data_IF_579548648017
#
_entry.id   IF_579548648017
#
_cell.length_a   1.000
_cell.length_b   1.000
_cell.length_c   1.000
_cell.angle_alpha   90.00
_cell.angle_beta   90.00
_cell.angle_gamma   90.00
#
_symmetry.space_group_name_H-M   'P 1'
#
loop_
_entity.id
_entity.type
_entity.pdbx_description
1 polymer ?
#
# COMPACT_ATOMS: atom_id res chain seq x y z
N UNK A 1 20.43 26.68 -2.22
CA UNK A 1 19.42 25.45 -2.47
C UNK A 1 18.48 24.85 -0.77
N UNK A 2 17.21 24.62 -1.06
CA UNK A 2 17.25 23.80 -0.01
C UNK A 2 17.33 22.60 0.70
N UNK A 3 17.72 22.14 1.52
CA UNK A 3 18.22 20.70 1.55
C UNK A 3 16.99 19.80 2.24
N UNK A 4 17.37 18.53 2.26
CA UNK A 4 16.37 17.91 3.08
C UNK A 4 16.24 18.31 4.58
N UNK A 5 17.21 18.88 5.46
CA UNK A 5 17.62 20.10 6.63
C UNK A 5 16.31 20.51 6.80
N UNK A 6 15.59 21.23 5.70
CA UNK A 6 15.26 22.57 5.85
C UNK A 6 13.48 22.03 5.66
N UNK A 7 13.03 20.80 4.98
CA UNK A 7 11.49 19.68 5.09
C UNK A 7 11.65 19.53 6.07
N UNK A 8 12.41 19.47 7.19
CA UNK A 8 12.32 19.19 8.62
C UNK A 8 12.50 19.64 9.38
N UNK A 9 13.39 21.17 9.01
CA UNK A 9 13.14 22.38 10.27
C UNK A 9 11.85 22.66 10.91
N UNK A 10 12.26 23.53 12.13
CA UNK A 10 11.16 23.65 12.97
C UNK A 10 10.16 25.03 12.41
N UNK A 11 11.05 26.05 11.20
CA UNK A 11 10.16 26.65 10.48
C UNK A 11 8.92 26.34 9.88
N UNK A 12 9.71 25.15 8.89
CA UNK A 12 8.41 24.44 8.13
C UNK A 12 7.57 23.79 8.84
N UNK A 13 7.46 23.27 10.01
CA UNK A 13 6.63 22.86 10.88
C UNK A 13 6.07 23.85 11.24
N UNK A 14 6.37 25.12 12.12
CA UNK A 14 5.75 26.19 12.30
C UNK A 14 5.03 27.00 11.22
N UNK A 15 5.37 26.79 9.68
CA UNK A 15 4.09 27.05 8.57
C UNK A 15 3.53 26.57 8.74
N UNK A 16 3.48 25.44 9.16
CA UNK A 16 2.43 24.48 8.53
C UNK A 16 1.25 24.52 9.38
N UNK A 17 1.47 24.57 10.87
CA UNK A 17 0.62 24.75 11.67
C UNK A 17 0.08 26.66 11.65
N UNK A 18 0.90 27.27 11.45
CA UNK A 18 0.40 28.56 11.20
C UNK A 18 -0.21 29.11 10.08
N UNK A 19 -0.07 28.58 8.57
CA UNK A 19 -0.84 28.74 7.84
C UNK A 19 -1.61 27.64 7.34
N UNK A 20 -1.26 26.49 8.32
CA UNK A 20 -2.57 25.04 8.06
C UNK A 20 -3.45 25.54 8.97
N UNK A 21 -3.10 26.51 10.30
CA UNK A 21 -4.35 26.82 11.29
C UNK A 21 -5.31 27.76 10.58
N UNK A 22 -4.82 28.79 10.13
CA UNK A 22 -5.34 30.17 9.88
C UNK A 22 -5.97 30.27 8.15
N UNK A 23 -5.46 29.49 7.21
CA UNK A 23 -5.76 29.28 5.91
C UNK A 23 -7.14 28.51 5.58
N UNK A 24 -7.07 27.69 6.51
CA UNK A 24 -8.40 26.53 6.62
C UNK A 24 -9.61 27.50 7.15
N UNK A 25 -10.47 28.09 6.53
CA UNK A 25 -11.73 28.75 7.15
C UNK A 25 -12.24 27.38 7.65
N UNK A 26 -12.07 27.11 8.44
CA UNK A 26 -12.94 25.89 9.27
C UNK A 26 -14.09 26.63 10.07
N UNK A 27 -15.31 26.24 9.77
CA UNK A 27 -16.08 26.56 10.72
C UNK A 27 -15.67 26.13 12.15
N UNK A 28 -16.21 27.13 13.18
CA UNK A 28 -15.59 26.67 14.72
C UNK A 28 -17.22 25.37 14.88
N UNK A 29 -16.22 24.67 15.54
CA UNK A 29 -16.76 23.57 15.88
C UNK A 29 -17.67 23.40 17.02
N UNK A 30 -18.98 22.96 17.02
CA UNK A 30 -20.31 23.20 17.28
C UNK A 30 -20.71 22.54 18.45
N UNK A 31 -19.24 20.98 18.04
CA UNK A 31 -19.43 19.80 18.68
C UNK A 31 -21.40 19.24 18.75
N UNK A 32 -22.00 19.42 17.66
CA UNK A 32 -23.03 19.10 17.39
C UNK A 32 -22.51 18.50 16.14
N UNK A 33 -22.04 18.05 15.57
CA UNK A 33 -21.21 17.13 14.22
C UNK A 33 -20.15 16.63 14.33
N UNK A 34 -19.97 15.13 15.06
CA UNK A 34 -18.58 14.66 14.74
C UNK A 34 -18.20 14.60 13.36
N UNK A 35 -19.07 14.78 12.34
CA UNK A 35 -18.03 14.57 10.70
C UNK A 35 -17.62 15.84 10.52
N UNK A 36 -18.33 17.14 11.01
CA UNK A 36 -17.33 17.70 11.30
C UNK A 36 -15.78 18.12 11.72
N UNK A 37 -16.19 18.01 13.50
CA UNK A 37 -14.64 17.55 13.98
C UNK A 37 -13.71 16.76 13.56
N UNK A 38 -14.12 15.42 12.62
CA UNK A 38 -13.46 14.91 12.10
C UNK A 38 -12.66 15.70 11.33
N UNK A 39 -13.45 16.03 10.32
CA UNK A 39 -12.55 16.82 8.88
C UNK A 39 -11.81 18.10 9.78
N UNK A 40 -12.02 18.73 10.93
CA UNK A 40 -11.51 19.88 11.63
C UNK A 40 -10.09 19.41 11.79
N UNK A 41 -10.20 18.22 13.07
CA UNK A 41 -9.21 17.60 13.43
C UNK A 41 -8.31 16.92 12.10
N UNK A 42 -8.75 16.31 10.79
CA UNK A 42 -8.08 15.90 10.14
C UNK A 42 -7.02 16.93 9.09
N UNK A 43 -7.85 18.32 8.74
CA UNK A 43 -7.15 18.97 8.40
C UNK A 43 -6.33 19.76 9.46
N UNK A 44 -6.02 19.85 10.72
CA UNK A 44 -4.97 20.50 11.23
C UNK A 44 -4.23 19.41 11.92
N UNK A 45 -4.23 17.90 11.81
CA UNK A 45 -3.10 17.18 12.09
C UNK A 45 -1.85 17.23 10.60
N UNK A 46 -0.52 16.75 11.36
CA UNK A 46 0.02 15.91 10.36
C UNK A 46 -0.65 15.27 9.42
N UNK A 47 -0.02 15.16 7.90
CA UNK A 47 -0.80 13.94 7.83
C UNK A 47 0.21 12.69 7.74
N UNK A 48 1.35 12.64 8.27
CA UNK A 48 2.43 11.28 8.33
C UNK A 48 1.51 10.99 9.67
N UNK A 49 1.42 11.85 10.66
CA UNK A 49 0.60 11.53 12.23
C UNK A 49 -0.87 10.42 11.91
N UNK A 50 -1.64 11.09 10.84
CA UNK A 50 -3.20 10.61 10.26
C UNK A 50 -2.39 9.41 9.91
N UNK A 51 -1.88 8.98 8.99
CA UNK A 51 -1.43 7.51 8.03
C UNK A 51 -0.54 6.92 9.59
N UNK A 52 0.17 7.17 10.65
CA UNK A 52 0.77 6.59 11.35
C UNK A 52 -0.40 5.89 12.45
N UNK A 53 -1.13 7.09 12.84
CA UNK A 53 -2.28 6.23 13.57
C UNK A 53 -3.16 5.72 13.04
N UNK A 54 -3.83 5.82 12.01
CA UNK A 54 -5.00 4.70 10.74
C UNK A 54 -3.92 3.32 11.11
N UNK A 55 -2.87 3.44 10.84
CA UNK A 55 -2.01 2.23 10.66
C UNK A 55 -2.05 1.30 11.92
N UNK A 56 -2.28 2.03 13.15
CA UNK A 56 -2.29 1.62 14.51
C UNK A 56 -3.89 1.49 14.98
N UNK A 57 -4.64 1.69 14.59
CA UNK A 57 -6.18 0.83 14.51
C UNK A 57 -6.20 -0.05 13.37
N UNK A 58 -5.61 0.32 12.23
CA UNK A 58 -6.05 -1.24 11.48
C UNK A 58 -5.16 -2.14 11.69
N UNK A 59 -4.03 -1.88 12.25
CA UNK A 59 -3.04 -2.98 13.00
C UNK A 59 -4.21 -4.10 14.33
N UNK A 60 -4.59 -3.38 15.22
CA UNK A 60 -5.64 -3.42 16.09
C UNK A 60 -6.56 -4.26 15.97
N UNK A 61 -7.21 -3.81 14.78
CA UNK A 61 -8.42 -4.19 14.16
C UNK A 61 -7.99 -5.87 13.51
N UNK A 62 -6.51 -5.50 12.93
CA UNK A 62 -6.07 -7.16 12.21
C UNK A 62 -5.81 -8.11 13.32
N UNK A 63 -5.08 -7.51 14.48
CA UNK A 63 -4.67 -8.36 15.51
C UNK A 63 -5.99 -8.83 16.08
N UNK A 64 -6.97 -8.14 16.71
CA UNK A 64 -8.53 -8.32 17.16
C UNK A 64 -9.11 -9.58 16.16
N UNK A 65 -9.01 -9.34 15.33
CA UNK A 65 -9.78 -10.24 14.30
C UNK A 65 -9.16 -11.93 14.09
N UNK A 66 -7.65 -11.53 13.90
CA UNK A 66 -7.02 -13.05 13.88
C UNK A 66 -7.28 -13.30 15.82
N UNK A 67 -7.23 -13.22 16.67
CA UNK A 67 -7.89 -13.18 17.93
C UNK A 67 -9.28 -13.47 18.02
N UNK A 68 -10.38 -13.25 17.38
CA UNK A 68 -11.51 -13.30 17.54
C UNK A 68 -11.91 -14.35 16.33
N UNK A 69 -11.22 -15.02 16.12
CA UNK A 69 -11.45 -15.87 14.84
C UNK A 69 -11.36 -17.43 15.26
N UNK A 70 -11.44 -17.44 16.50
CA UNK A 70 -11.86 -18.79 17.47
C UNK A 70 -11.50 -19.94 16.63
N UNK A 71 -10.64 -20.14 15.84
CA UNK A 71 -10.98 -21.67 14.93
C UNK A 71 -9.70 -22.50 15.62
N UNK A 72 -9.94 -22.91 16.72
CA UNK A 72 -9.50 -24.39 17.39
C UNK A 72 -8.09 -24.98 17.12
N UNK A 73 -7.00 -24.20 16.03
CA UNK A 73 -5.92 -24.36 16.08
C UNK A 73 -5.21 -23.35 16.26
N UNK A 74 -4.20 -23.02 17.22
CA UNK A 74 -3.58 -21.73 17.75
C UNK A 74 -2.98 -21.13 16.81
N UNK A 75 -2.74 -22.36 15.48
CA UNK A 75 -2.43 -21.66 14.67
C UNK A 75 -3.14 -21.29 12.85
N UNK A 76 -4.06 -21.30 13.30
CA UNK A 76 -5.96 -21.04 12.73
C UNK A 76 -5.22 -19.62 12.31
N UNK A 77 -4.71 -18.93 11.91
CA UNK A 77 -4.97 -17.31 10.88
C UNK A 77 -5.36 -17.44 9.78
N UNK A 78 -6.89 -17.60 9.52
CA UNK A 78 -7.81 -17.79 9.01
C UNK A 78 -8.29 -16.01 8.44
N UNK A 79 -8.05 -15.47 9.55
CA UNK A 79 -8.47 -13.63 9.01
C UNK A 79 -6.82 -13.05 9.69
N UNK A 80 -5.54 -13.38 9.21
CA UNK A 80 -4.79 -12.37 8.87
C UNK A 80 -4.88 -11.03 7.83
N UNK A 81 -5.69 -10.64 8.47
CA UNK A 81 -6.31 -9.22 7.41
C UNK A 81 -5.63 -8.32 6.79
N UNK A 82 -4.06 -8.39 7.43
CA UNK A 82 -3.14 -7.32 6.75
C UNK A 82 -2.65 -7.59 5.14
N UNK A 83 -2.58 -9.19 4.93
CA UNK A 83 -2.54 -9.44 3.51
C UNK A 83 -3.29 -9.10 2.92
N UNK A 84 -4.87 -9.20 3.18
CA UNK A 84 -5.87 -8.44 2.67
C UNK A 84 -6.08 -7.02 2.35
N UNK A 85 -5.31 -6.06 3.06
CA UNK A 85 -5.24 -4.72 3.08
C UNK A 85 -3.79 -4.45 2.48
N UNK A 86 -3.01 -5.12 2.01
CA UNK A 86 -1.74 -4.71 1.93
C UNK A 86 -1.73 -4.15 0.21
N UNK A 87 -2.76 -4.82 -0.46
CA UNK A 87 -3.10 -3.89 -1.86
C UNK A 87 -3.42 -2.49 -1.74
N UNK A 88 -4.73 -2.35 -0.68
CA UNK A 88 -5.66 -0.90 -0.20
C UNK A 88 -4.70 -0.41 0.49
N UNK A 89 -4.50 -0.33 1.86
CA UNK A 89 -3.64 0.50 2.47
C UNK A 89 -2.49 1.79 2.06
N UNK A 90 -1.69 1.04 1.10
CA UNK A 90 -0.87 2.29 0.13
C UNK A 90 -1.76 3.07 -0.58
N UNK A 91 -2.31 2.90 -1.28
CA UNK A 91 -3.64 3.76 -2.23
C UNK A 91 -4.51 4.73 -1.34
N UNK A 92 -4.86 4.21 0.05
CA UNK A 92 -5.32 5.08 0.82
C UNK A 92 -4.59 6.12 1.84
N UNK A 93 -3.32 5.78 2.12
CA UNK A 93 -2.50 6.45 2.59
C UNK A 93 -1.90 7.71 0.74
N UNK A 94 -1.82 7.31 0.12
CA UNK A 94 -1.23 8.07 -0.61
C UNK A 94 -2.25 9.26 -1.08
N UNK A 95 -3.63 8.47 -1.28
CA UNK A 95 -4.94 9.39 -1.59
C UNK A 95 -4.89 10.33 -0.85
N UNK A 96 -4.75 9.62 0.96
CA UNK A 96 -4.91 11.03 2.09
C UNK A 96 -3.88 11.87 1.84
N UNK A 97 -2.84 11.68 1.49
CA UNK A 97 -1.59 12.78 1.35
C UNK A 97 -1.90 14.07 0.57
N UNK A 98 -2.43 13.05 -0.60
CA UNK A 98 -2.87 14.19 -1.88
C UNK A 98 -4.43 14.91 -1.87
N UNK A 99 -5.00 14.21 -0.69
CA UNK A 99 -6.55 14.77 -0.53
C UNK A 99 -6.25 15.93 0.70
N UNK A 100 -5.00 15.92 1.85
CA UNK A 100 -4.38 16.90 2.36
C UNK A 100 -3.89 17.99 1.73
N UNK A 101 -3.66 18.13 0.40
CA UNK A 101 -2.38 18.54 -0.61
C UNK A 101 -4.28 19.31 -1.09
N UNK A 102 -5.40 19.11 -1.26
CA UNK A 102 -6.54 19.68 -1.95
C UNK A 102 -7.21 20.81 -0.66
N UNK A 103 -6.97 20.22 1.11
CA UNK A 103 -7.73 20.68 1.52
C UNK A 103 -6.69 22.04 2.00
N UNK A 104 -5.86 21.71 1.88
CA UNK A 104 -4.38 23.14 2.94
C UNK A 104 -4.17 24.22 1.91
N UNK A 105 -5.19 24.49 0.57
CA UNK A 105 -4.69 25.21 -0.84
C UNK A 105 -6.10 25.63 -1.48
N UNK A 106 -6.42 27.03 -1.59
CA UNK A 106 -7.58 27.41 -2.06
C UNK A 106 -8.27 26.31 -3.69
N UNK A 107 -9.13 25.86 -3.87
CA UNK A 107 -9.75 25.20 -4.43
C UNK A 107 -9.17 25.55 -6.04
N UNK A 108 -9.07 27.07 -6.45
CA UNK A 108 -8.73 27.71 -7.78
C UNK A 108 -7.07 27.55 -8.33
N UNK A 109 -6.33 26.85 -7.06
CA UNK A 109 -5.13 26.57 -7.22
C UNK A 109 -4.53 24.96 -6.60
N UNK A 110 -5.24 24.54 -6.46
CA UNK A 110 -5.07 23.05 -6.24
C UNK A 110 -4.58 22.25 -7.45
N UNK A 111 -4.00 21.27 -6.95
CA UNK A 111 -2.94 20.72 -8.52
C UNK A 111 -1.68 21.24 -9.34
N UNK A 112 -2.38 22.30 -8.89
CA UNK A 112 -1.29 23.17 -9.51
C UNK A 112 0.52 23.07 -8.80
N UNK A 113 -0.07 23.58 -7.79
CA UNK A 113 1.39 23.39 -6.45
C UNK A 113 2.09 22.13 -6.74
N UNK A 114 1.51 20.83 -6.45
CA UNK A 114 1.95 19.54 -6.22
C UNK A 114 1.67 18.77 -6.95
N UNK A 115 2.22 18.86 -8.56
CA UNK A 115 1.94 17.96 -9.55
C UNK A 115 2.59 16.21 -9.28
N UNK A 116 3.83 15.92 -7.87
CA UNK A 116 4.85 14.77 -7.94
C UNK A 116 3.78 14.20 -6.73
N UNK A 117 3.09 15.40 -6.03
CA UNK A 117 2.16 13.94 -5.13
C UNK A 117 1.02 13.43 -6.35
N UNK A 118 0.41 14.28 -6.50
CA UNK A 118 -0.49 13.49 -7.69
C UNK A 118 -0.10 12.26 -8.47
N UNK A 119 1.42 12.84 -9.03
CA UNK A 119 1.53 11.59 -9.95
C UNK A 119 1.91 10.48 -9.40
N UNK A 120 2.22 10.59 -8.42
CA UNK A 120 2.81 9.58 -7.10
C UNK A 120 1.42 8.68 -6.52
N UNK A 121 0.67 9.57 -6.13
CA UNK A 121 -0.32 8.76 -5.75
C UNK A 121 -1.26 8.02 -6.94
N UNK A 122 -1.08 8.68 -8.72
CA UNK A 122 -1.31 7.78 -9.32
C UNK A 122 -0.91 6.22 -9.70
N UNK A 123 0.21 5.93 -10.02
CA UNK A 123 1.21 5.57 -10.15
C UNK A 123 0.96 4.35 -9.15
N UNK A 124 1.08 4.52 -7.11
CA UNK A 124 0.74 3.70 -6.37
C UNK A 124 -1.12 3.02 -6.81
N UNK A 125 -1.82 4.11 -6.99
CA UNK A 125 -2.92 3.73 -7.29
C UNK A 125 -3.22 2.54 -8.40
N UNK A 126 -2.13 2.68 -9.68
CA UNK A 126 -2.59 2.17 -10.51
C UNK A 126 -1.94 0.44 -10.57
N UNK A 127 -0.18 0.46 -9.03
CA UNK A 127 0.36 -0.91 -8.49
C UNK A 127 -0.72 -1.57 -7.84
N UNK A 128 -1.57 -0.74 -7.07
CA UNK A 128 -2.53 -1.49 -5.20
C UNK A 128 -3.33 -1.70 -6.31
N UNK A 129 -4.35 -1.36 -7.31
CA UNK A 129 -5.50 -1.82 -8.07
C UNK A 129 -5.28 -3.15 -8.61
N UNK A 130 -4.24 -3.09 -9.19
CA UNK A 130 -3.36 -4.55 -10.04
C UNK A 130 -3.17 -5.79 -8.92
N UNK A 131 -2.73 -5.15 -8.07
CA UNK A 131 -2.73 -6.27 -6.59
C UNK A 131 -3.46 -6.71 -6.19
N UNK A 132 -4.46 -6.13 -6.29
CA UNK A 132 -6.02 -6.14 -5.70
C UNK A 132 -6.69 -6.81 -6.63
N UNK A 133 -6.44 -6.81 -7.75
CA UNK A 133 -7.18 -7.42 -8.76
C UNK A 133 -6.49 -8.98 -8.90
N UNK A 134 -5.16 -9.41 -8.75
CA UNK A 134 -4.53 -10.13 -9.22
C UNK A 134 -4.33 -11.08 -7.16
N UNK A 135 -4.74 -10.32 -5.87
CA UNK A 135 -5.44 -11.35 -5.05
C UNK A 135 -6.46 -11.65 -5.29
N UNK A 136 -7.23 -10.95 -5.53
CA UNK A 136 -8.45 -11.02 -5.92
C UNK A 136 -8.63 -12.59 -6.75
N UNK A 137 -8.70 -12.39 -7.71
CA UNK A 137 -8.71 -13.66 -8.88
C UNK A 137 -8.35 -14.98 -8.35
N UNK A 138 -6.98 -14.94 -7.73
CA UNK A 138 -6.91 -16.14 -6.59
C UNK A 138 -7.35 -16.52 -5.65
N UNK A 139 -8.70 -15.82 -5.51
CA UNK A 139 -9.41 -15.81 -4.18
C UNK A 139 -9.12 -15.42 -2.71
N UNK A 140 -8.03 -14.48 -2.77
CA UNK A 140 -7.26 -14.01 -1.52
C UNK A 140 -8.42 -13.14 -0.51
N UNK A 141 -9.80 -12.71 -0.78
CA UNK A 141 -10.42 -12.10 -0.40
C UNK A 141 -11.82 -12.78 0.00
N UNK A 142 -11.64 -14.32 0.15
CA UNK A 142 -12.34 -15.67 0.65
C UNK A 142 -12.16 -15.62 1.95
N UNK A 143 -12.92 -15.89 2.88
CA UNK A 143 -13.54 -16.05 4.24
C UNK A 143 -12.08 -17.45 4.56
N UNK A 144 -12.17 -18.37 4.14
CA UNK A 144 -11.62 -19.50 4.23
C UNK A 144 -10.18 -19.68 3.48
N UNK A 145 -9.95 -18.91 2.74
CA UNK A 145 -8.62 -19.10 2.07
C UNK A 145 -7.61 -17.89 3.17
N UNK A 146 -6.53 -18.88 3.69
CA UNK A 146 -5.56 -18.15 4.20
C UNK A 146 -4.02 -18.32 3.56
N UNK A 147 -3.04 -17.38 3.52
CA UNK A 147 -1.92 -17.48 3.45
C UNK A 147 -0.99 -19.21 3.53
N UNK A 148 -0.75 -19.63 2.74
CA UNK A 148 0.08 -21.52 3.22
C UNK A 148 1.33 -21.18 4.15
N UNK A 149 2.06 -20.08 4.44
CA UNK A 149 2.81 -19.44 5.22
C UNK A 149 2.55 -19.79 6.51
N UNK A 150 1.47 -19.11 6.72
CA UNK A 150 1.46 -19.07 8.43
C UNK A 150 0.55 -20.06 9.34
N UNK A 151 0.03 -21.33 8.63
CA UNK A 151 0.04 -22.66 9.27
C UNK A 151 1.21 -22.93 9.35
N UNK A 152 2.21 -23.23 8.17
CA UNK A 152 3.53 -23.89 8.40
C UNK A 152 4.25 -23.06 9.83
N UNK A 153 4.45 -22.06 9.61
CA UNK A 153 5.06 -21.00 10.52
C UNK A 153 4.49 -21.34 12.05
N UNK A 154 3.43 -21.10 12.07
CA UNK A 154 2.65 -21.37 13.29
C UNK A 154 3.12 -23.03 14.35
N UNK A 155 3.16 -24.43 13.14
CA UNK A 155 3.24 -25.03 13.49
C UNK A 155 4.45 -25.74 14.30
N UNK A 156 5.49 -24.70 13.82
CA UNK A 156 7.09 -24.64 14.28
C UNK A 156 7.00 -23.60 15.71
N UNK A 157 6.53 -22.73 15.81
CA UNK A 157 6.83 -21.80 16.55
C UNK A 157 5.89 -22.30 18.05
N UNK A 158 6.20 -22.35 19.51
CA UNK A 158 5.59 -21.86 20.66
C UNK A 158 4.40 -20.84 20.58
N UNK A 159 3.53 -20.89 21.52
CA UNK A 159 2.59 -20.26 21.39
C UNK A 159 2.65 -18.75 21.70
N UNK A 160 3.43 -18.43 23.03
CA UNK A 160 3.68 -17.69 23.13
C UNK A 160 4.22 -16.31 22.98
N UNK A 161 5.35 -17.12 21.63
CA UNK A 161 6.02 -16.72 20.74
C UNK A 161 5.13 -16.45 19.37
N UNK A 162 4.08 -17.36 19.23
CA UNK A 162 3.27 -16.91 18.01
C UNK A 162 2.72 -15.65 18.34
N UNK A 163 2.10 -15.56 19.46
CA UNK A 163 1.41 -14.51 19.44
C UNK A 163 2.39 -12.87 19.57
N UNK A 164 3.53 -13.22 20.12
CA UNK A 164 4.50 -11.52 20.00
C UNK A 164 4.33 -11.71 18.42
N UNK A 165 4.75 -12.68 18.09
CA UNK A 165 5.52 -12.66 16.55
C UNK A 165 3.83 -12.50 15.49
N UNK A 166 2.99 -12.20 16.03
CA UNK A 166 1.38 -12.08 15.27
C UNK A 166 1.21 -10.76 15.50
N UNK A 167 1.46 -10.13 16.75
CA UNK A 167 1.04 -8.55 16.84
C UNK A 167 2.23 -7.73 17.22
N UNK A 168 3.33 -7.99 16.81
CA UNK A 168 4.55 -7.32 16.22
C UNK A 168 4.90 -7.39 14.97
N UNK A 169 4.99 -8.47 14.75
CA UNK A 169 5.69 -8.89 13.24
C UNK A 169 4.47 -8.34 12.53
N UNK A 170 3.28 -9.48 12.24
CA UNK A 170 2.49 -10.14 11.60
C UNK A 170 1.49 -8.36 11.24
N UNK A 171 1.14 -7.99 12.62
CA UNK A 171 -0.06 -6.85 12.73
C UNK A 171 0.54 -5.36 12.53
N UNK A 172 1.47 -4.95 13.53
CA UNK A 172 2.01 -3.77 14.02
C UNK A 172 3.14 -3.39 12.83
N UNK A 173 4.47 -4.03 12.92
CA UNK A 173 5.23 -3.76 11.24
C UNK A 173 5.13 -3.87 10.23
N UNK A 174 4.00 -4.88 9.52
CA UNK A 174 3.64 -4.55 8.62
C UNK A 174 3.11 -3.80 8.12
N UNK A 175 1.88 -2.95 9.24
CA UNK A 175 1.21 -2.04 9.29
C UNK A 175 1.69 -0.33 8.67
N UNK A 176 2.54 -0.46 9.64
CA UNK A 176 3.94 0.18 9.71
C UNK A 176 4.59 0.38 8.29
N UNK A 177 4.98 -0.61 7.92
CA UNK A 177 5.31 -0.88 6.31
C UNK A 177 4.78 -0.58 5.68
N UNK A 178 3.78 -0.21 5.97
CA UNK A 178 2.88 0.17 4.58
C UNK A 178 2.64 1.57 4.47
N UNK A 179 2.65 2.41 5.52
CA UNK A 179 2.92 3.84 5.60
C UNK A 179 4.59 4.00 5.28
N UNK A 180 5.16 3.27 5.86
CA UNK A 180 6.58 3.63 4.81
C UNK A 180 6.70 3.91 3.36
N UNK A 181 6.60 2.67 2.82
CA UNK A 181 6.21 2.75 1.62
C UNK A 181 5.56 3.99 0.65
N UNK A 182 4.73 4.92 1.62
CA UNK A 182 4.01 5.85 0.83
C UNK A 182 4.66 7.07 1.24
N UNK A 183 5.30 7.16 2.13
CA UNK A 183 6.38 7.79 3.20
C UNK A 183 6.75 9.25 1.99
N UNK A 184 7.52 8.79 0.68
CA UNK A 184 8.36 9.13 -0.08
C UNK A 184 7.37 10.24 -0.79
N UNK A 185 5.65 10.13 -1.20
CA UNK A 185 4.69 11.19 -1.14
C UNK A 185 4.42 12.02 -0.10
N UNK A 186 4.49 11.33 1.01
CA UNK A 186 4.69 12.79 2.17
C UNK A 186 5.66 13.50 2.00
N UNK A 187 6.72 12.96 1.83
CA UNK A 187 8.11 13.88 1.85
C UNK A 187 7.80 15.36 0.82
N UNK A 188 7.29 14.98 -0.73
CA UNK A 188 7.22 15.20 -1.66
C UNK A 188 6.16 16.58 -1.05
N UNK A 189 4.84 16.27 -0.52
CA UNK A 189 3.81 17.33 -0.29
C UNK A 189 4.52 17.95 1.21
N UNK A 190 5.14 17.54 1.85
CA UNK A 190 6.55 18.49 2.42
C UNK A 190 7.11 19.23 2.28
N UNK A 191 7.25 19.12 0.99
CA UNK A 191 8.12 20.15 0.06
C UNK A 191 7.69 21.59 -0.23
N UNK A 192 6.47 21.68 0.04
CA UNK A 192 5.75 22.95 -0.05
C UNK A 192 6.55 23.66 0.88
N UNK A 193 6.35 23.14 1.99
CA UNK A 193 7.13 24.20 3.99
C UNK A 193 8.28 24.38 3.14
N UNK A 194 9.14 23.93 2.41
CA UNK A 194 10.45 24.16 2.11
C UNK A 194 11.11 25.23 0.56
N UNK A 195 9.90 25.32 0.46
CA UNK A 195 9.99 26.39 -0.73
C UNK A 195 11.02 25.82 -2.22
N UNK A 196 10.79 24.89 -2.13
CA UNK A 196 11.38 23.51 -3.11
C UNK A 196 10.69 23.75 -4.57
N UNK A 197 11.65 24.03 -5.56
CA UNK A 197 10.80 23.81 -7.12
C UNK A 197 9.98 22.64 -7.07
N UNK A 198 8.62 23.04 -7.17
CA UNK A 198 7.79 21.58 -6.94
C UNK A 198 7.14 21.44 -8.85
N UNK A 199 7.93 22.16 -9.62
CA UNK A 199 8.22 21.70 -10.87
C UNK A 199 8.24 19.94 -11.68
N UNK A 200 7.58 19.61 -11.72
CA UNK A 200 7.89 18.38 -12.71
C UNK A 200 9.48 18.23 -13.56
N UNK A 201 10.80 17.26 -12.95
CA UNK A 201 11.85 17.74 -13.70
C UNK A 201 11.72 16.54 -14.58
N UNK A 202 13.08 16.05 -15.07
CA UNK A 202 13.06 14.67 -15.82
C UNK A 202 13.76 13.34 -15.27
N UNK A 203 14.35 13.80 -13.82
CA UNK A 203 13.82 12.49 -12.71
C UNK A 203 12.78 12.00 -13.14
N UNK A 204 11.69 12.94 -12.68
CA UNK A 204 9.80 12.29 -12.85
C UNK A 204 9.57 11.62 -13.87
N UNK A 205 10.23 12.00 -14.99
CA UNK A 205 9.41 11.50 -16.20
C UNK A 205 10.15 10.14 -16.35
N UNK A 206 11.66 10.04 -16.06
CA UNK A 206 11.72 9.09 -15.70
C UNK A 206 11.69 7.88 -14.76
N UNK A 207 11.89 8.20 -14.35
CA UNK A 207 11.43 7.62 -12.68
C UNK A 207 9.47 6.95 -13.01
N UNK A 208 8.83 7.68 -13.85
CA UNK A 208 7.48 7.22 -14.20
C UNK A 208 7.76 6.08 -15.04
N UNK A 209 8.79 6.23 -16.06
CA UNK A 209 8.69 5.68 -17.15
C UNK A 209 8.93 3.88 -16.94
N UNK A 210 10.20 3.95 -15.64
CA UNK A 210 10.77 2.62 -15.34
C UNK A 210 9.78 2.12 -14.04
N UNK A 211 8.57 3.24 -13.71
CA UNK A 211 7.42 2.23 -12.84
C UNK A 211 6.80 1.94 -14.11
N UNK A 212 6.25 2.30 -14.83
CA UNK A 212 5.08 1.94 -15.57
C UNK A 212 5.89 0.80 -16.06
N UNK A 213 6.86 0.81 -16.80
CA UNK A 213 7.58 -0.79 -17.58
C UNK A 213 7.55 -1.81 -16.22
N UNK A 214 7.96 -1.31 -14.99
CA UNK A 214 8.08 -2.58 -13.96
C UNK A 214 6.95 -3.20 -13.93
N UNK A 215 5.61 -1.85 -13.42
CA UNK A 215 4.53 -2.74 -13.55
C UNK A 215 3.69 -3.48 -14.70
N UNK A 216 4.11 -2.85 -16.08
CA UNK A 216 4.14 -3.78 -17.27
C UNK A 216 4.53 -4.54 -17.22
N UNK A 217 5.13 -5.39 -17.07
CA UNK A 217 6.35 -6.60 -16.79
C UNK A 217 5.83 -7.36 -15.68
N UNK A 218 5.35 -6.97 -14.64
CA UNK A 218 4.83 -7.57 -13.58
C UNK A 218 4.04 -8.32 -13.95
N UNK A 219 2.69 -7.35 -14.37
CA UNK A 219 1.53 -7.68 -15.02
C UNK A 219 1.36 -8.82 -15.84
N UNK A 220 2.01 -8.63 -16.59
CA UNK A 220 2.10 -9.68 -18.27
C UNK A 220 2.42 -11.05 -17.26
N UNK A 221 3.80 -10.71 -16.85
CA UNK A 221 4.52 -11.95 -16.17
C UNK A 221 3.24 -13.11 -14.91
N UNK A 222 2.50 -11.88 -14.35
CA UNK A 222 1.44 -12.96 -13.46
C UNK A 222 0.19 -13.01 -14.24
N UNK A 223 -0.21 -12.64 -15.15
CA UNK A 223 -1.29 -13.11 -16.14
C UNK A 223 -0.37 -14.35 -17.17
N UNK A 224 0.83 -14.46 -17.59
CA UNK A 224 1.25 -15.71 -18.13
C UNK A 224 0.74 -16.82 -16.75
N UNK A 225 1.13 -16.37 -15.74
CA UNK A 225 1.37 -17.59 -14.89
C UNK A 225 -0.03 -18.09 -14.64
N UNK A 226 -0.78 -17.35 -14.28
CA UNK A 226 -2.21 -17.43 -14.24
C UNK A 226 -3.02 -18.48 -15.05
N UNK A 227 -2.82 -17.92 -16.02
CA UNK A 227 -3.35 -18.79 -17.52
C UNK A 227 -3.04 -19.98 -17.82
N UNK A 228 -1.49 -20.42 -17.46
CA UNK A 228 -0.75 -20.97 -17.05
C UNK A 228 -1.29 -22.20 -16.01
N UNK A 229 -1.46 -21.39 -15.01
CA UNK A 229 -1.98 -22.57 -13.71
C UNK A 229 -3.17 -22.71 -13.94
N UNK A 230 -4.38 -22.11 -14.58
CA UNK A 230 -5.66 -22.28 -14.72
C UNK A 230 -5.80 -22.88 -16.02
N UNK A 231 -5.21 -23.39 -17.21
CA UNK A 231 -4.97 -24.22 -18.05
C UNK A 231 -4.88 -25.47 -17.72
N UNK A 232 -3.28 -25.52 -16.75
CA UNK A 232 -2.92 -26.97 -15.65
C UNK A 232 -4.12 -27.80 -14.42
N UNK A 233 -4.60 -26.42 -13.99
CA UNK A 233 -6.41 -27.16 -13.18
C UNK A 233 -6.98 -27.69 -13.44
N UNK A 234 -7.60 -26.92 -15.63
CA UNK A 234 -8.76 -28.02 -16.10
C UNK A 234 -8.05 -29.00 -16.80
N UNK A 235 -7.08 -28.98 -17.60
CA UNK A 235 -6.06 -31.04 -17.18
C UNK A 235 -6.08 -31.93 -16.60
N UNK A 236 -6.01 -31.08 -15.23
CA UNK A 236 -6.20 -32.08 -14.01
C UNK A 236 -7.36 -32.59 -13.94
N UNK A 237 -8.71 -31.48 -13.72
CA UNK A 237 -9.70 -31.69 -13.09
C UNK A 237 -10.61 -32.76 -14.51
N UNK A 238 -9.80 -32.64 -15.51
CA UNK A 238 -10.58 -33.68 -16.57
C UNK A 238 -9.55 -34.80 -17.10
N UNK A 239 -8.64 -35.13 -16.13
CA UNK A 239 -8.01 -36.14 -16.36
C UNK A 239 -7.21 -36.52 -17.23
N UNK A 240 -6.77 -35.30 -18.09
CA UNK A 240 -5.81 -34.95 -19.15
C UNK A 240 -4.31 -35.31 -19.08
N UNK A 241 -3.85 -36.28 -19.75
CA UNK A 241 -2.32 -36.07 -19.63
C UNK A 241 -1.73 -35.11 -19.88
N UNK A 242 -0.49 -34.40 -18.86
CA UNK A 242 0.10 -33.54 -18.61
C UNK A 242 0.76 -33.42 -19.34
N UNK A 243 1.38 -32.48 -20.47
CA UNK A 243 2.22 -32.91 -21.67
C UNK A 243 3.05 -31.38 -21.65
N UNK A 244 4.27 -30.99 -22.44
CA UNK A 244 5.27 -30.15 -21.78
C UNK A 244 5.54 -29.39 -20.76
N UNK A 245 5.01 -27.87 -20.87
CA UNK A 245 5.18 -27.82 -19.38
C UNK A 245 4.66 -27.58 -18.34
N UNK A 246 2.88 -28.25 -18.80
CA UNK A 246 2.18 -28.86 -17.64
C UNK A 246 3.02 -30.06 -16.81
N UNK A 247 3.41 -31.20 -17.81
CA UNK A 247 4.10 -31.98 -17.05
C UNK A 247 5.66 -31.61 -16.07
N UNK A 248 6.12 -30.63 -17.07
CA UNK A 248 6.91 -29.66 -15.98
C UNK A 248 6.77 -29.32 -14.78
N UNK A 249 5.73 -28.81 -14.94
CA UNK A 249 4.74 -27.88 -13.49
C UNK A 249 5.32 -26.39 -13.52
N UNK A 250 5.79 -26.20 -14.52
CA UNK A 250 6.60 -24.54 -14.66
C UNK A 250 6.50 -24.12 -16.10
N UNK A 251 6.01 -22.81 -16.67
CA UNK A 251 6.04 -22.33 -17.56
C UNK A 251 7.59 -21.87 -18.01
N UNK A 252 8.20 -22.36 -19.44
CA UNK A 252 9.36 -22.26 -19.75
C UNK A 252 9.11 -21.23 -20.90
N UNK A 253 8.26 -20.51 -21.18
CA UNK A 253 7.95 -19.51 -22.24
C UNK A 253 7.69 -18.37 -22.18
N UNK A 254 7.63 -17.15 -23.18
CA UNK A 254 7.68 -15.69 -22.94
C UNK A 254 8.78 -15.27 -22.01
N UNK A 255 8.23 -14.38 -20.85
CA UNK A 255 9.03 -13.77 -19.97
C UNK A 255 9.41 -14.98 -19.30
N UNK A 256 9.02 -15.89 -18.75
CA UNK A 256 9.54 -16.80 -18.38
C UNK A 256 11.13 -18.18 -18.74
N UNK A 257 10.73 -17.54 -20.05
CA UNK A 257 12.32 -17.82 -21.10
C UNK A 257 13.51 -17.12 -20.55
N UNK A 258 13.71 -15.99 -19.82
CA UNK A 258 14.33 -15.41 -19.53
C UNK A 258 14.59 -14.89 -18.63
N UNK A 259 13.70 -15.00 -17.19
CA UNK A 259 13.62 -15.26 -16.14
C UNK A 259 12.93 -16.14 -15.32
N UNK A 260 13.49 -16.99 -13.95
CA UNK A 260 12.30 -17.90 -13.35
C UNK A 260 11.01 -17.01 -12.65
N UNK A 261 11.33 -15.54 -12.79
CA UNK A 261 10.61 -14.37 -11.70
C UNK A 261 10.68 -13.12 -12.63
N UNK A 262 10.28 -13.33 -13.60
CA UNK A 262 9.99 -11.93 -14.27
C UNK A 262 8.84 -10.89 -13.57
N UNK A 263 7.84 -11.51 -12.40
CA UNK A 263 7.22 -10.52 -11.96
C UNK A 263 7.64 -10.10 -10.83
N UNK A 264 8.84 -10.56 -10.25
CA UNK A 264 9.46 -9.86 -9.52
C UNK A 264 10.78 -8.87 -9.57
N UNK A 265 10.98 -9.55 -10.70
CA UNK A 265 12.45 -8.49 -11.55
C UNK A 265 11.48 -6.93 -12.12
N UNK A 266 9.64 -6.96 -12.13
CA UNK A 266 9.23 -6.13 -12.14
C UNK A 266 8.82 -5.15 -11.05
N UNK A 267 8.32 -5.84 -9.83
CA UNK A 267 8.28 -5.02 -8.81
C UNK A 267 9.84 -4.60 -8.19
N UNK A 268 10.65 -4.88 -8.67
CA UNK A 268 12.13 -4.23 -8.12
C UNK A 268 12.33 -3.32 -8.95
N UNK A 269 11.68 -2.78 -10.34
CA UNK A 269 11.95 -1.83 -10.81
C UNK A 269 10.74 -1.00 -10.59
N UNK A 270 9.73 -1.39 -10.42
CA UNK A 270 8.74 -0.04 -9.33
C UNK A 270 8.69 0.24 -8.13
N UNK A 271 9.61 -0.22 -7.30
CA UNK A 271 10.82 0.34 -6.23
C UNK A 271 11.71 1.10 -6.54
#
# INVERSE_FOLDING_TARGET
>A
MATLADIFSWSSFEELLYNGYQNLQLPSSDNQSLILDMVLYHAAADPLIFAIRSSFVIAFACWFMSMASGTHSWASTRNITIDRIWSIAPIFYAVHYSVRDLLYWPADVAFIHQPRVYLATLLISLWGIRLTYNFYRKGGYSLDNEDYRWPYLASKIPMGAWFLFNIVFICLFQSLLLVALTSPVYLAWRTTFARIPQNLNWIDGVATILFLAGLWLESTADNQQWAFQEAKRLKIKNKEELTGDFKRGFLTKDLFSFSRHPNFVGEMIVW
#
